data_IF_907520057252
#
_entry.id   IF_907520057252
#
_cell.length_a   1.000
_cell.length_b   1.000
_cell.length_c   1.000
_cell.angle_alpha   90.00
_cell.angle_beta   90.00
_cell.angle_gamma   90.00
#
_symmetry.space_group_name_H-M   'P 1'
#
loop_
_entity.id
_entity.type
_entity.pdbx_description
1 polymer ?
#
# COMPACT_ATOMS: atom_id res chain seq x y z
N UNK A 1 -0.03 -24.40 21.97
CA UNK A 1 -1.45 -25.11 21.13
C UNK A 1 -0.97 -24.83 19.38
N UNK A 2 -1.85 -25.34 19.16
CA UNK A 2 -1.98 -25.44 17.96
C UNK A 2 -2.38 -24.78 16.77
N UNK A 3 -3.63 -23.95 17.45
CA UNK A 3 -4.30 -23.00 17.54
C UNK A 3 -3.20 -21.76 17.59
N UNK A 4 -2.30 -21.24 18.15
CA UNK A 4 -1.68 -20.24 18.43
C UNK A 4 -0.15 -20.17 17.03
N UNK A 5 -0.01 -21.85 16.81
CA UNK A 5 0.80 -21.33 15.89
C UNK A 5 0.33 -21.04 14.42
N UNK A 6 -1.06 -21.33 13.78
CA UNK A 6 -1.94 -21.18 13.32
C UNK A 6 -2.30 -19.91 13.32
N UNK A 7 -2.45 -18.79 14.13
CA UNK A 7 -2.69 -17.49 14.60
C UNK A 7 -1.58 -16.53 14.29
N UNK A 8 -0.54 -17.29 14.24
CA UNK A 8 1.09 -16.43 14.23
C UNK A 8 1.05 -16.43 12.06
N UNK A 9 0.71 -17.57 11.38
CA UNK A 9 0.92 -18.10 10.71
C UNK A 9 -0.11 -16.96 9.60
N UNK A 10 -0.87 -17.07 10.01
CA UNK A 10 -1.98 -16.27 9.47
C UNK A 10 -1.76 -14.67 9.65
N UNK A 11 -1.22 -14.44 10.70
CA UNK A 11 -1.30 -12.77 10.94
C UNK A 11 0.38 -12.62 10.11
N UNK A 12 1.38 -13.36 10.13
CA UNK A 12 2.31 -13.63 8.97
C UNK A 12 1.93 -13.32 7.66
N UNK A 13 1.43 -14.02 7.16
CA UNK A 13 0.64 -13.74 5.89
C UNK A 13 -0.43 -11.99 5.71
N UNK A 14 -0.79 -11.92 6.73
CA UNK A 14 -1.52 -10.46 6.13
C UNK A 14 -0.54 -9.90 6.53
N UNK A 15 0.67 -9.58 7.17
CA UNK A 15 1.66 -8.42 7.37
C UNK A 15 2.21 -8.70 5.82
N UNK A 16 2.59 -9.84 5.09
CA UNK A 16 3.48 -9.85 3.88
C UNK A 16 2.42 -9.30 2.43
N UNK A 17 1.39 -9.79 2.72
CA UNK A 17 0.24 -8.82 2.23
C UNK A 17 0.28 -7.38 2.03
N UNK A 18 0.33 -6.87 3.27
CA UNK A 18 0.40 -5.24 3.35
C UNK A 18 1.65 -4.90 2.99
N UNK A 19 3.06 -5.42 3.57
CA UNK A 19 4.21 -5.20 2.51
C UNK A 19 3.93 -5.33 1.26
N UNK A 20 3.61 -6.20 0.41
CA UNK A 20 3.11 -6.28 -1.04
C UNK A 20 2.41 -5.02 -1.79
N UNK A 21 1.18 -4.64 -0.73
CA UNK A 21 0.54 -4.03 -1.41
C UNK A 21 1.11 -2.65 -1.04
N UNK A 22 1.94 -2.25 -0.25
CA UNK A 22 2.50 -0.96 -0.16
C UNK A 22 3.71 -0.81 -1.29
N UNK A 23 4.70 -2.27 -1.20
CA UNK A 23 5.48 -1.88 -2.33
C UNK A 23 4.70 -1.64 -3.65
N UNK A 24 4.15 -2.22 -4.14
CA UNK A 24 3.17 -2.08 -5.61
C UNK A 24 2.47 -0.28 -5.32
N UNK A 25 1.91 0.06 -4.32
CA UNK A 25 1.93 1.42 -4.31
C UNK A 25 3.19 2.14 -4.44
N UNK A 26 4.48 2.15 -3.80
CA UNK A 26 5.22 3.13 -4.51
C UNK A 26 5.77 3.18 -5.51
N UNK A 27 6.13 1.47 -6.29
CA UNK A 27 6.37 1.58 -7.25
C UNK A 27 5.63 2.32 -8.48
N UNK A 28 3.72 2.34 -8.48
CA UNK A 28 2.99 2.87 -9.10
C UNK A 28 3.61 4.93 -9.20
N UNK A 29 4.43 5.21 -7.98
CA UNK A 29 4.90 6.63 -8.46
C UNK A 29 5.93 6.43 -8.44
N UNK A 30 7.16 5.74 -9.07
CA UNK A 30 8.81 6.04 -9.46
C UNK A 30 8.87 7.11 -10.29
N UNK A 31 8.12 7.01 -11.59
CA UNK A 31 8.02 8.25 -12.51
C UNK A 31 7.96 9.52 -11.42
N UNK A 32 6.76 9.92 -10.86
CA UNK A 32 6.59 11.09 -10.32
C UNK A 32 7.76 11.33 -9.03
N UNK A 33 8.55 10.35 -8.81
CA UNK A 33 9.39 10.46 -7.58
C UNK A 33 11.15 11.09 -8.26
N UNK A 34 10.86 10.26 -9.80
CA UNK A 34 12.30 10.97 -10.53
C UNK A 34 11.74 11.81 -10.98
N UNK A 35 10.86 12.26 -11.86
CA UNK A 35 10.75 13.55 -12.00
C UNK A 35 10.87 14.94 -10.95
N UNK A 36 10.28 15.05 -9.37
CA UNK A 36 10.69 15.36 -8.06
C UNK A 36 11.96 15.09 -8.30
N UNK A 37 13.00 14.60 -7.96
CA UNK A 37 14.34 14.51 -7.90
C UNK A 37 15.23 15.11 -9.00
N UNK A 38 14.38 15.25 -10.28
CA UNK A 38 15.11 16.01 -11.12
C UNK A 38 14.70 17.69 -11.18
N UNK A 39 13.98 17.89 -9.91
CA UNK A 39 13.78 19.57 -9.68
C UNK A 39 11.97 19.92 -10.77
N UNK A 40 11.69 18.73 -11.61
CA UNK A 40 10.72 19.15 -12.32
C UNK A 40 9.40 19.58 -11.64
N UNK A 41 8.72 20.35 -11.76
CA UNK A 41 6.83 20.45 -11.30
C UNK A 41 6.19 19.57 -11.77
N UNK A 42 5.01 18.98 -11.18
CA UNK A 42 4.22 18.12 -11.30
C UNK A 42 3.10 18.72 -12.33
N UNK A 43 2.20 17.95 -12.91
CA UNK A 43 1.09 18.35 -13.86
C UNK A 43 -0.12 17.99 -12.27
N UNK A 44 -1.37 18.52 -12.40
CA UNK A 44 -2.27 18.33 -11.89
C UNK A 44 -2.97 16.23 -11.32
N UNK A 45 -2.77 16.24 -12.84
CA UNK A 45 -3.14 14.39 -12.61
C UNK A 45 -1.90 13.69 -11.64
N UNK A 46 -0.81 14.46 -12.26
CA UNK A 46 0.47 13.31 -10.99
C UNK A 46 0.18 13.74 -9.83
N UNK A 47 0.06 15.15 -9.59
CA UNK A 47 0.03 15.22 -7.53
C UNK A 47 -0.97 14.43 -7.26
N UNK A 48 -2.40 14.41 -8.19
CA UNK A 48 -3.93 13.81 -7.88
C UNK A 48 -3.01 12.39 -7.55
N UNK A 49 -2.76 11.67 -8.53
CA UNK A 49 -1.88 10.42 -8.29
C UNK A 49 -1.17 10.06 -7.01
N UNK A 50 -0.04 10.97 -6.84
CA UNK A 50 1.03 11.13 -5.89
C UNK A 50 -0.03 11.06 -4.36
N UNK A 51 -0.84 11.86 -4.33
CA UNK A 51 -1.62 12.16 -3.02
C UNK A 51 -2.06 10.48 -2.67
N UNK A 52 -3.33 10.41 -3.56
CA UNK A 52 -4.20 8.78 -3.55
C UNK A 52 -3.36 7.96 -3.29
N UNK A 53 -1.73 7.69 -3.88
CA UNK A 53 -1.19 7.01 -3.01
C UNK A 53 -0.48 6.84 -1.84
N UNK A 54 -0.39 7.84 -1.35
CA UNK A 54 0.12 8.55 0.05
C UNK A 54 -1.00 7.73 0.91
N UNK A 55 -2.35 8.48 0.81
CA UNK A 55 -3.20 8.11 1.68
C UNK A 55 -3.18 6.42 1.77
N UNK A 56 -3.50 6.09 0.32
CA UNK A 56 -3.47 4.32 0.27
C UNK A 56 -2.30 3.71 1.38
N UNK A 57 -1.51 3.95 1.11
CA UNK A 57 -0.35 3.83 2.02
C UNK A 57 -0.43 3.86 3.96
N UNK A 58 -0.66 5.17 3.45
CA UNK A 58 -1.08 5.45 4.97
C UNK A 58 -2.28 4.72 5.75
N UNK A 59 -3.40 4.58 4.95
CA UNK A 59 -4.62 3.34 5.28
C UNK A 59 -4.10 1.95 5.70
N UNK A 60 -3.07 1.59 4.43
CA UNK A 60 -2.81 0.21 4.93
C UNK A 60 -2.01 0.24 5.98
N UNK A 61 -0.65 0.99 6.22
CA UNK A 61 -0.40 0.74 7.80
C UNK A 61 -1.28 1.45 9.11
N UNK A 62 -1.98 1.78 8.80
CA UNK A 62 -3.09 2.16 10.04
C UNK A 62 -3.95 0.93 9.98
N UNK A 63 -4.16 -0.40 8.90
CA UNK A 63 -4.93 -1.23 9.20
C UNK A 63 -4.99 -2.26 10.02
N UNK A 64 -5.58 -2.30 11.39
CA UNK A 64 -5.35 -3.80 11.96
C UNK A 64 -5.25 -5.10 11.57
N UNK A 65 -4.30 -5.70 11.07
CA UNK A 65 -4.05 -6.75 10.26
C UNK A 65 -4.23 -7.81 11.65
N UNK A 66 -4.90 -7.49 13.00
CA UNK A 66 -5.03 -8.30 14.30
C UNK A 66 -6.24 -9.05 13.68
N UNK A 67 -7.33 -9.19 13.59
CA UNK A 67 -8.31 -9.81 12.52
C UNK A 67 -7.90 -10.59 11.56
N UNK A 68 -6.84 -10.93 10.84
CA UNK A 68 -6.34 -11.80 9.89
C UNK A 68 -7.42 -13.66 10.21
N UNK A 69 -7.84 -14.11 9.31
CA UNK A 69 -7.50 -14.32 7.74
C UNK A 69 -8.77 -12.78 7.06
N UNK A 70 -9.58 -12.67 7.94
CA UNK A 70 -10.77 -11.54 7.39
C UNK A 70 -10.44 -10.53 7.80
N UNK A 71 -9.43 -9.97 6.55
CA UNK A 71 -8.80 -8.04 6.82
C UNK A 71 -9.77 -8.03 5.73
N UNK A 72 -10.58 -6.92 6.08
CA UNK A 72 -11.07 -5.78 4.92
C UNK A 72 -9.84 -4.59 4.63
N UNK A 73 -9.15 -5.34 3.28
CA UNK A 73 -8.17 -4.36 2.16
C UNK A 73 -8.67 -3.06 1.82
N UNK A 74 -7.93 -2.16 2.25
CA UNK A 74 -8.50 -0.39 1.41
C UNK A 74 -8.59 -0.93 0.22
N UNK A 75 -9.10 -0.45 -0.90
CA UNK A 75 -8.97 -0.61 -2.16
C UNK A 75 -7.76 0.66 -2.93
N UNK A 76 -7.10 -0.14 -3.94
CA UNK A 76 -6.37 0.40 -4.51
C UNK A 76 -6.77 1.66 -5.23
N UNK A 77 -6.02 2.94 -5.39
CA UNK A 77 -6.39 3.58 -6.48
C UNK A 77 -6.64 3.23 -7.65
N UNK A 78 -7.25 3.64 -8.71
CA UNK A 78 -7.58 4.05 -9.88
C UNK A 78 -6.55 4.50 -10.85
N UNK A 79 -5.95 5.02 -9.97
CA UNK A 79 -3.99 5.47 -10.65
C UNK A 79 -3.10 4.57 -10.26
N UNK A 80 -3.60 3.60 -9.63
CA UNK A 80 -2.54 2.12 -9.58
C UNK A 80 -2.31 1.83 -11.06
N UNK A 81 -3.40 1.43 -11.79
CA UNK A 81 -3.67 0.87 -12.79
C UNK A 81 -3.15 1.90 -14.11
N UNK A 82 -1.99 1.34 -14.66
CA UNK A 82 -1.24 1.66 -15.40
C UNK A 82 -2.02 1.08 -16.88
#
# INVERSE_FOLDING_TARGET
>A
TDTERQRAAELEVARQQRQQRVKQAMASVDLINLKLRAGRSLTPEETAKLNAVLDYIDELNALDISTAPEISWPEAPLALAS
#
